data_IF_991154501758
#
_entry.id   IF_991154501758
#
_cell.length_a   1.000
_cell.length_b   1.000
_cell.length_c   1.000
_cell.angle_alpha   90.00
_cell.angle_beta   90.00
_cell.angle_gamma   90.00
#
_symmetry.space_group_name_H-M   'P 1'
#
loop_
_entity.id
_entity.type
_entity.pdbx_description
1 polymer ?
#
# COMPACT_ATOMS: atom_id res chain seq x y z
N UNK A 1 -11.89 44.19 -68.87
CA UNK A 1 -13.91 44.51 -67.86
C UNK A 1 -13.89 43.16 -67.06
N UNK A 2 -13.34 43.70 -65.56
CA UNK A 2 -12.72 42.57 -64.59
C UNK A 2 -14.18 42.38 -63.48
N UNK A 3 -15.38 41.85 -63.97
CA UNK A 3 -16.21 41.21 -62.64
C UNK A 3 -17.17 40.09 -63.12
N UNK A 4 -16.30 38.90 -63.17
CA UNK A 4 -17.22 37.47 -63.36
C UNK A 4 -16.45 36.61 -62.72
N UNK A 5 -15.69 36.54 -61.53
CA UNK A 5 -14.97 35.54 -60.76
C UNK A 5 -15.82 35.79 -59.44
N UNK A 6 -15.95 36.81 -59.08
CA UNK A 6 -16.40 37.12 -57.67
C UNK A 6 -17.85 36.07 -56.80
N UNK A 7 -18.70 35.51 -57.71
CA UNK A 7 -20.32 35.30 -57.79
C UNK A 7 -20.25 33.60 -57.54
N UNK A 8 -19.14 32.83 -57.27
CA UNK A 8 -19.06 31.66 -57.55
C UNK A 8 -18.31 31.10 -55.61
N UNK A 9 -17.63 31.77 -55.07
CA UNK A 9 -17.15 31.54 -53.92
C UNK A 9 -18.03 31.68 -52.50
N UNK A 10 -19.49 32.95 -52.93
CA UNK A 10 -20.14 32.48 -51.94
C UNK A 10 -21.23 31.82 -51.19
N UNK A 11 -21.42 30.74 -52.40
CA UNK A 11 -22.56 29.57 -52.68
C UNK A 11 -22.36 28.41 -51.68
N UNK A 12 -20.86 28.28 -51.38
CA UNK A 12 -20.16 27.15 -50.50
C UNK A 12 -20.36 27.12 -49.01
N UNK A 13 -20.82 27.99 -47.91
CA UNK A 13 -20.58 28.16 -46.39
C UNK A 13 -21.86 27.67 -46.31
N UNK A 14 -23.08 27.32 -46.96
CA UNK A 14 -24.29 26.71 -46.13
C UNK A 14 -24.72 24.86 -46.40
N UNK A 15 -24.05 24.39 -46.64
CA UNK A 15 -23.73 22.74 -46.71
C UNK A 15 -22.70 22.37 -45.88
N UNK A 16 -23.22 22.39 -43.83
CA UNK A 16 -22.20 21.71 -43.45
C UNK A 16 -23.02 22.12 -42.10
N UNK A 17 -23.92 22.24 -41.63
CA UNK A 17 -24.19 22.02 -39.88
C UNK A 17 -25.71 20.96 -40.63
N UNK A 18 -24.93 19.61 -41.07
CA UNK A 18 -26.20 18.58 -40.70
C UNK A 18 -25.46 18.25 -39.47
N UNK A 19 -26.89 18.01 -38.36
CA UNK A 19 -26.83 17.76 -37.03
C UNK A 19 -25.61 16.54 -36.63
N UNK A 20 -24.77 17.13 -36.38
CA UNK A 20 -24.02 15.89 -35.57
C UNK A 20 -23.95 16.38 -33.88
N UNK A 21 -24.81 15.51 -33.53
CA UNK A 21 -25.33 14.76 -32.17
C UNK A 21 -23.79 14.35 -32.04
N UNK A 22 -22.86 14.39 -32.24
CA UNK A 22 -21.66 13.92 -31.76
C UNK A 22 -21.78 14.31 -30.27
N UNK A 23 -22.51 13.94 -29.41
CA UNK A 23 -21.90 13.37 -28.11
C UNK A 23 -20.59 12.70 -28.00
N UNK A 24 -19.49 12.91 -28.30
CA UNK A 24 -18.21 12.61 -28.03
C UNK A 24 -18.20 12.25 -26.51
N UNK A 25 -18.93 11.13 -26.66
CA UNK A 25 -18.59 10.35 -25.00
C UNK A 25 -16.93 10.32 -24.94
N UNK A 26 -16.72 11.04 -24.22
CA UNK A 26 -15.78 11.44 -23.29
C UNK A 26 -15.23 10.52 -22.92
N UNK A 27 -13.84 10.01 -23.62
CA UNK A 27 -14.10 8.52 -23.09
C UNK A 27 -13.33 8.36 -21.70
N UNK A 28 -14.65 8.64 -20.84
CA UNK A 28 -14.35 7.70 -19.60
C UNK A 28 -13.90 6.83 -19.83
N UNK A 29 -12.85 6.03 -19.07
CA UNK A 29 -12.26 5.07 -18.73
C UNK A 29 -13.31 4.24 -18.53
N UNK A 30 -13.68 3.33 -19.11
CA UNK A 30 -14.78 2.23 -18.89
C UNK A 30 -14.77 1.48 -17.55
N UNK A 31 -15.82 1.42 -16.63
CA UNK A 31 -15.76 1.78 -15.51
C UNK A 31 -15.45 -0.23 -15.01
N UNK A 32 -14.41 -0.72 -14.80
CA UNK A 32 -14.07 -1.65 -14.71
C UNK A 32 -14.66 -2.03 -13.22
N UNK A 33 -14.98 -3.59 -12.94
CA UNK A 33 -15.51 -4.08 -11.95
C UNK A 33 -14.75 -4.03 -11.44
N UNK A 34 -13.71 -5.28 -12.16
CA UNK A 34 -12.51 -6.30 -11.50
C UNK A 34 -11.40 -5.48 -11.63
N UNK A 35 -10.57 -5.61 -10.82
CA UNK A 35 -9.09 -4.90 -11.09
C UNK A 35 -8.01 -6.22 -10.82
N UNK A 36 -7.10 -6.71 -11.83
CA UNK A 36 -5.84 -7.78 -11.31
C UNK A 36 -4.27 -7.26 -11.37
N UNK A 37 -3.84 -6.83 -10.54
CA UNK A 37 -2.57 -5.86 -10.19
C UNK A 37 -1.51 -7.15 -10.12
N UNK A 38 -0.28 -7.09 -10.82
CA UNK A 38 0.97 -7.83 -10.35
C UNK A 38 2.03 -6.87 -9.78
N UNK A 39 2.78 -7.43 -9.07
CA UNK A 39 4.22 -6.91 -8.12
C UNK A 39 4.67 -6.21 -9.31
N UNK A 40 5.43 -5.00 -8.92
CA UNK A 40 6.41 -4.22 -9.79
C UNK A 40 7.38 -3.85 -9.28
N UNK A 41 7.58 -3.09 -7.72
CA UNK A 41 8.75 -2.55 -7.23
C UNK A 41 8.11 -2.60 -5.95
N UNK A 42 9.10 -2.23 -4.82
CA UNK A 42 9.22 -2.07 -3.38
C UNK A 42 9.64 -0.54 -3.12
N UNK A 43 9.30 0.34 -1.76
CA UNK A 43 10.05 1.06 -1.63
C UNK A 43 9.89 0.73 0.23
N UNK A 44 11.09 1.17 0.49
CA UNK A 44 11.57 1.41 2.28
C UNK A 44 11.12 2.96 2.07
N UNK A 45 10.05 2.82 3.12
CA UNK A 45 9.87 4.42 3.82
C UNK A 45 10.41 5.03 4.84
N UNK A 46 11.20 4.16 5.58
CA UNK A 46 11.85 4.37 7.02
C UNK A 46 11.87 3.16 7.75
N UNK A 47 13.23 3.70 8.24
CA UNK A 47 13.66 2.37 9.28
C UNK A 47 13.84 2.96 10.59
N UNK A 48 13.42 2.40 11.62
CA UNK A 48 14.14 2.98 12.91
C UNK A 48 14.04 1.97 13.87
N UNK A 49 15.30 2.19 14.73
CA UNK A 49 15.89 1.16 15.53
C UNK A 49 15.85 2.34 17.15
N UNK A 50 15.44 1.46 18.07
CA UNK A 50 15.35 1.50 19.58
C UNK A 50 16.66 0.51 19.53
N UNK A 51 17.73 0.76 20.88
CA UNK A 51 18.57 0.04 21.55
C UNK A 51 19.39 0.07 22.32
N UNK A 52 19.66 -1.17 23.11
CA UNK A 52 20.65 -0.25 24.42
C UNK A 52 19.35 0.01 25.43
N UNK A 53 21.04 0.21 26.90
CA UNK A 53 20.09 0.37 28.23
C UNK A 53 19.34 2.24 28.42
N UNK A 54 19.22 2.72 27.46
CA UNK A 54 18.16 4.19 27.46
C UNK A 54 17.22 4.04 26.21
N UNK A 55 17.37 3.50 25.65
CA UNK A 55 16.75 3.15 23.78
C UNK A 55 17.07 4.44 23.32
N UNK A 56 18.65 4.62 22.49
CA UNK A 56 18.80 4.96 21.87
C UNK A 56 18.07 5.18 20.62
N UNK A 57 17.99 6.17 19.96
CA UNK A 57 17.05 6.22 18.60
C UNK A 57 17.96 6.15 17.59
N UNK A 58 18.14 5.26 16.43
CA UNK A 58 18.95 5.78 15.52
C UNK A 58 17.80 5.19 14.10
N UNK A 59 18.80 5.69 12.91
CA UNK A 59 17.91 5.21 11.52
C UNK A 59 19.02 4.24 10.45
N UNK A 60 18.69 3.59 10.71
CA UNK A 60 19.88 2.37 9.72
C UNK A 60 19.50 2.47 8.76
N UNK A 61 20.75 1.71 7.80
CA UNK A 61 20.58 1.72 6.43
C UNK A 61 19.43 0.30 5.73
N UNK A 62 18.67 0.64 4.83
CA UNK A 62 17.54 -0.40 4.46
C UNK A 62 18.91 -2.25 4.27
N UNK A 63 20.07 -1.96 4.14
CA UNK A 63 20.56 -3.12 4.29
C UNK A 63 20.82 -3.89 5.61
N UNK A 64 20.36 -3.07 6.86
CA UNK A 64 20.18 -3.65 8.04
C UNK A 64 19.07 -5.08 7.62
N UNK A 65 17.88 -4.31 7.29
CA UNK A 65 16.64 -5.17 7.56
C UNK A 65 16.69 -6.64 6.83
N UNK A 66 18.19 -6.40 6.04
CA UNK A 66 18.22 -8.19 5.65
C UNK A 66 18.59 -9.63 7.07
N UNK A 67 19.32 -8.78 8.00
CA UNK A 67 19.34 -9.23 8.94
C UNK A 67 18.36 -10.17 9.89
N UNK A 68 17.12 -9.19 9.78
CA UNK A 68 15.93 -9.22 10.19
C UNK A 68 14.50 -9.94 9.47
N UNK A 69 14.55 -9.64 8.20
CA UNK A 69 13.59 -10.27 7.12
C UNK A 69 14.81 -10.35 5.65
N UNK A 70 14.93 -11.70 5.42
CA UNK A 70 15.59 -11.59 4.04
C UNK A 70 15.09 -11.50 2.81
N UNK A 71 13.90 -11.83 3.18
CA UNK A 71 12.49 -11.73 1.67
C UNK A 71 11.97 -9.97 1.36
N UNK A 72 12.29 -9.12 2.70
CA UNK A 72 11.23 -8.14 2.78
C UNK A 72 11.10 -7.25 1.16
N UNK A 73 11.77 -7.83 0.82
CA UNK A 73 11.89 -7.11 -0.91
C UNK A 73 11.01 -7.65 -1.94
N UNK A 74 10.88 -9.04 -1.93
CA UNK A 74 9.49 -9.63 -2.10
C UNK A 74 8.51 -9.68 -1.38
N UNK A 75 7.21 -8.77 -1.60
CA UNK A 75 5.74 -9.28 -1.16
C UNK A 75 5.47 -10.60 -0.70
N UNK A 76 4.64 -10.96 0.16
CA UNK A 76 3.98 -12.08 0.65
C UNK A 76 2.93 -12.67 -0.80
N UNK A 77 2.71 -11.44 -1.26
CA UNK A 77 1.51 -11.64 -2.54
C UNK A 77 2.01 -10.59 -3.82
N UNK A 78 2.14 -12.12 -4.41
CA UNK A 78 2.45 -11.45 -6.15
C UNK A 78 1.46 -10.95 -6.66
N UNK A 79 0.48 -10.91 -6.77
CA UNK A 79 -0.83 -10.50 -7.20
C UNK A 79 -2.07 -10.21 -6.19
N UNK A 80 -2.48 -9.29 -6.46
CA UNK A 80 -3.91 -8.47 -5.83
C UNK A 80 -5.35 -8.46 -7.30
N UNK A 81 -6.20 -8.80 -6.51
CA UNK A 81 -7.68 -8.81 -7.27
C UNK A 81 -8.60 -8.08 -6.13
N UNK A 82 -9.02 -6.58 -7.11
CA UNK A 82 -9.74 -6.44 -6.22
C UNK A 82 -11.15 -6.27 -7.24
N UNK A 83 -12.71 -6.67 -6.67
CA UNK A 83 -13.19 -6.44 -7.19
C UNK A 83 -14.35 -5.54 -6.27
N UNK A 84 -14.90 -4.50 -7.25
CA UNK A 84 -15.34 -3.28 -6.70
C UNK A 84 -17.13 -3.61 -6.69
N UNK A 85 -17.38 -4.29 -7.27
CA UNK A 85 -18.86 -5.24 -7.48
C UNK A 85 -19.29 -5.90 -6.30
N UNK A 86 -18.24 -6.96 -5.64
CA UNK A 86 -18.37 -7.63 -4.42
C UNK A 86 -18.03 -7.00 -3.26
N UNK A 87 -17.23 -6.15 -3.70
CA UNK A 87 -16.40 -5.63 -1.82
C UNK A 87 -15.58 -6.54 -1.64
N UNK A 88 -14.72 -6.84 -2.68
CA UNK A 88 -13.32 -7.83 -2.16
C UNK A 88 -12.28 -7.92 -2.47
N UNK A 89 -11.16 -8.06 -1.79
CA UNK A 89 -9.67 -8.07 -1.78
C UNK A 89 -9.27 -9.24 -2.13
N UNK A 90 -8.19 -9.94 -3.02
CA UNK A 90 -7.89 -11.40 -3.01
C UNK A 90 -6.40 -10.75 -2.76
N UNK A 91 -5.57 -11.32 -1.95
CA UNK A 91 -4.28 -11.44 -1.96
C UNK A 91 -3.54 -12.95 -2.37
N UNK A 92 -2.86 -12.96 -3.63
CA UNK A 92 -2.60 -14.17 -4.11
C UNK A 92 -0.77 -14.48 -3.49
N UNK A 93 -0.54 -15.65 -2.85
CA UNK A 93 0.97 -15.96 -2.73
C UNK A 93 1.37 -17.35 -3.98
N UNK A 94 2.37 -17.41 -4.17
CA UNK A 94 2.89 -17.88 -5.01
C UNK A 94 3.76 -19.58 -4.06
N UNK A 95 3.73 -18.91 -3.17
CA UNK A 95 3.95 -19.99 -2.02
C UNK A 95 3.24 -20.74 -1.21
N UNK A 96 2.23 -19.70 -0.99
CA UNK A 96 1.28 -20.37 -0.42
C UNK A 96 0.11 -21.24 -1.24
N UNK A 97 -0.58 -22.32 -0.72
CA UNK A 97 -2.38 -23.18 -1.03
C UNK A 97 -3.01 -22.20 -0.93
N UNK A 98 -2.74 -20.87 0.03
CA UNK A 98 -3.81 -20.03 0.84
C UNK A 98 -4.10 -18.70 0.20
N UNK A 99 -5.21 -18.70 -0.03
CA UNK A 99 -5.59 -17.18 -1.03
C UNK A 99 -6.34 -16.70 0.26
N UNK A 100 -5.88 -14.94 0.38
CA UNK A 100 -6.97 -14.30 1.92
C UNK A 100 -8.00 -13.58 0.73
N UNK A 101 -8.97 -13.59 0.90
CA UNK A 101 -10.20 -12.90 0.40
C UNK A 101 -10.54 -12.06 1.90
N UNK A 102 -10.54 -10.58 1.76
CA UNK A 102 -11.20 -10.21 2.62
C UNK A 102 -12.54 -9.54 1.90
N UNK A 103 -13.18 -8.97 2.69
CA UNK A 103 -13.98 -7.21 2.60
C UNK A 103 -13.81 -6.30 2.65
N UNK A 104 -14.05 -5.22 1.97
CA UNK A 104 -13.31 -4.23 1.68
C UNK A 104 -14.13 -2.79 1.72
N UNK A 105 -13.90 -2.04 2.54
CA UNK A 105 -14.31 -0.50 2.25
C UNK A 105 -13.18 0.28 1.21
N UNK A 106 -13.53 1.50 0.36
CA UNK A 106 -12.89 2.43 0.19
C UNK A 106 -13.30 3.52 0.46
N UNK A 107 -12.46 4.54 0.90
CA UNK A 107 -12.43 6.10 0.86
C UNK A 107 -11.59 6.53 0.89
N UNK A 108 -11.67 7.71 -0.16
CA UNK A 108 -10.90 8.33 -1.47
C UNK A 108 -10.09 7.45 -1.59
N UNK A 109 -9.17 7.01 -1.98
CA UNK A 109 -8.15 6.11 -2.83
C UNK A 109 -7.66 4.85 -1.32
N UNK A 110 -7.77 5.04 -0.08
CA UNK A 110 -7.29 4.27 0.65
C UNK A 110 -8.66 2.93 0.75
N UNK A 111 -7.73 2.17 1.17
CA UNK A 111 -8.10 0.40 0.97
C UNK A 111 -8.48 0.38 2.73
N UNK A 112 -9.48 -0.17 2.97
CA UNK A 112 -10.11 -0.68 4.30
C UNK A 112 -10.26 -1.70 4.27
N UNK A 113 -9.60 -3.08 5.02
CA UNK A 113 -10.09 -4.33 5.18
C UNK A 113 -10.40 -4.79 6.64
N UNK A 114 -11.47 -5.53 6.46
CA UNK A 114 -12.76 -6.29 7.52
C UNK A 114 -12.01 -7.59 7.80
N UNK A 115 -11.03 -7.77 8.78
CA UNK A 115 -10.99 -9.09 9.13
C UNK A 115 -11.87 -9.87 10.12
N UNK A 116 -12.09 -11.33 10.05
CA UNK A 116 -13.24 -11.54 10.59
C UNK A 116 -13.56 -11.39 11.94
N UNK A 117 -12.43 -11.30 12.53
CA UNK A 117 -12.26 -11.46 14.10
C UNK A 117 -12.36 -9.74 14.94
N UNK A 118 -12.25 -9.03 13.86
CA UNK A 118 -12.03 -7.27 14.29
C UNK A 118 -13.05 -6.50 14.03
N UNK A 119 -13.68 -5.53 14.85
CA UNK A 119 -14.37 -4.94 14.09
C UNK A 119 -14.19 -3.66 13.95
N UNK A 120 -12.73 -3.24 13.92
CA UNK A 120 -12.26 -1.74 13.20
C UNK A 120 -11.67 -2.66 12.15
N UNK A 121 -11.90 -1.85 10.89
CA UNK A 121 -11.33 -2.13 9.60
C UNK A 121 -9.95 -1.55 9.63
N UNK A 122 -9.32 -2.42 9.08
CA UNK A 122 -7.67 -2.19 8.97
C UNK A 122 -7.36 -1.36 7.36
N UNK A 123 -6.58 -0.65 7.16
CA UNK A 123 -6.01 0.28 6.38
C UNK A 123 -4.94 -0.64 5.73
N UNK A 124 -4.86 -1.06 4.71
CA UNK A 124 -3.29 -1.85 3.96
C UNK A 124 -3.54 -0.83 3.19
N UNK A 125 -3.59 -0.43 2.35
CA UNK A 125 -2.87 0.03 1.00
C UNK A 125 -3.79 1.48 0.24
N UNK A 126 -3.51 1.85 -0.60
CA UNK A 126 -4.09 2.63 -1.87
C UNK A 126 -4.29 2.14 -2.90
N UNK A 127 -5.57 2.47 -3.72
CA UNK A 127 -6.05 2.15 -4.54
C UNK A 127 -5.78 3.09 -5.66
N UNK A 128 -5.63 3.52 -6.74
CA UNK A 128 -5.56 4.98 -7.73
C UNK A 128 -6.60 4.08 -8.91
N UNK A 129 -7.53 4.26 -8.95
CA UNK A 129 -8.35 4.02 -10.32
C UNK A 129 -8.30 4.29 -11.72
N UNK A 130 -7.59 6.02 -11.28
CA UNK A 130 -6.96 6.49 -13.15
C UNK A 130 -5.92 5.52 -13.31
N UNK A 131 -4.78 5.44 -12.64
CA UNK A 131 -3.97 4.86 -12.90
C UNK A 131 -3.77 3.22 -12.65
N UNK A 132 -4.95 2.43 -12.73
CA UNK A 132 -4.96 1.31 -12.30
C UNK A 132 -3.70 0.76 -11.59
N UNK A 133 -3.43 1.30 -10.83
CA UNK A 133 -2.10 0.82 -9.65
C UNK A 133 -3.00 1.03 -7.92
N UNK A 134 -2.23 -0.19 -7.53
CA UNK A 134 -2.25 -0.28 -5.99
C UNK A 134 -1.15 -0.48 -5.30
N UNK A 135 -1.11 0.13 -4.07
CA UNK A 135 0.09 0.32 -2.95
C UNK A 135 -0.43 -0.37 -1.74
N UNK A 136 0.36 -1.78 -1.64
CA UNK A 136 0.02 -2.20 -0.63
C UNK A 136 1.13 -1.41 0.61
N UNK A 137 0.56 -1.57 1.63
CA UNK A 137 1.41 -0.60 2.80
C UNK A 137 1.80 -1.66 3.97
N UNK A 138 2.79 -1.90 4.65
CA UNK A 138 3.36 -3.07 5.48
C UNK A 138 4.15 -2.51 6.29
N UNK A 139 3.98 -2.93 7.93
CA UNK A 139 5.00 -2.56 8.74
C UNK A 139 5.56 -3.68 9.29
N UNK A 140 7.21 -3.68 9.01
CA UNK A 140 7.64 -4.61 10.01
C UNK A 140 8.27 -4.41 10.84
N UNK A 141 8.02 -5.57 12.07
CA UNK A 141 8.24 -5.22 13.45
C UNK A 141 8.87 -6.31 13.91
N UNK A 142 10.03 -6.04 14.65
CA UNK A 142 10.65 -6.73 15.62
C UNK A 142 11.26 -6.00 17.27
N UNK A 143 10.94 -7.10 18.56
CA UNK A 143 10.87 -6.42 19.35
C UNK A 143 12.09 -7.43 19.92
N UNK A 144 13.05 -7.38 20.71
CA UNK A 144 13.63 -8.39 21.96
C UNK A 144 13.59 -7.54 23.37
N UNK A 145 12.82 -8.27 24.44
CA UNK A 145 13.26 -7.79 25.52
C UNK A 145 14.13 -8.88 26.83
N UNK A 146 15.20 -8.21 26.81
CA UNK A 146 16.25 -9.19 27.56
C UNK A 146 15.76 -9.12 29.22
N UNK A 147 15.79 -10.63 30.05
CA UNK A 147 15.50 -10.91 31.16
C UNK A 147 15.34 -9.45 31.74
N UNK A 148 14.83 -9.53 32.93
CA UNK A 148 15.31 -8.06 33.81
C UNK A 148 15.98 -8.96 35.28
N UNK A 149 15.44 -10.08 35.48
CA UNK A 149 15.57 -11.30 36.79
C UNK A 149 15.52 -12.53 36.16
N UNK A 150 16.33 -13.81 37.24
CA UNK A 150 16.31 -15.23 36.80
C UNK A 150 15.32 -15.98 36.45
N UNK A 151 13.65 -15.59 36.43
CA UNK A 151 12.52 -16.22 36.03
C UNK A 151 12.00 -15.63 35.20
N UNK A 152 12.73 -14.32 34.18
CA UNK A 152 12.27 -13.69 33.00
C UNK A 152 12.61 -14.68 32.10
N UNK A 153 11.67 -14.76 31.06
CA UNK A 153 12.36 -15.45 29.65
C UNK A 153 12.69 -14.29 28.97
N UNK A 154 14.12 -14.50 27.59
CA UNK A 154 13.92 -14.21 26.47
C UNK A 154 13.24 -14.33 25.77
N UNK A 155 12.16 -12.61 25.07
CA UNK A 155 11.46 -12.39 24.74
C UNK A 155 11.97 -11.74 23.05
N UNK A 156 11.48 -13.01 22.08
CA UNK A 156 11.33 -11.96 21.17
C UNK A 156 10.70 -12.23 19.97
N UNK A 157 9.78 -10.79 19.33
CA UNK A 157 8.82 -10.94 18.71
C UNK A 157 8.76 -10.26 17.14
N UNK A 158 8.85 -11.27 15.95
CA UNK A 158 9.05 -10.52 14.86
C UNK A 158 7.83 -10.67 14.08
N UNK A 159 7.19 -9.48 13.63
CA UNK A 159 5.87 -9.68 13.19
C UNK A 159 5.60 -8.52 11.86
N UNK A 160 4.77 -8.86 10.78
CA UNK A 160 4.37 -7.90 9.74
C UNK A 160 3.07 -7.43 9.62
N UNK A 161 2.63 -6.26 9.88
CA UNK A 161 1.06 -5.91 9.64
C UNK A 161 0.58 -5.10 8.76
N UNK A 162 -0.67 -5.26 8.11
CA UNK A 162 -1.19 -4.56 7.19
C UNK A 162 -1.19 -2.92 7.81
N UNK A 163 -0.54 -1.85 6.46
CA UNK A 163 -0.81 -0.30 6.89
C UNK A 163 0.62 -0.01 7.09
N UNK A 164 0.72 1.37 7.39
CA UNK A 164 1.77 1.91 8.19
C UNK A 164 1.90 2.21 9.49
N UNK A 165 3.07 2.12 9.91
CA UNK A 165 2.75 2.64 11.81
C UNK A 165 3.78 3.97 11.79
N UNK A 166 3.01 4.55 12.60
CA UNK A 166 3.51 5.58 12.67
C UNK A 166 4.16 5.51 14.53
N UNK A 167 4.99 6.74 14.79
CA UNK A 167 5.87 6.87 15.83
C UNK A 167 5.33 6.53 17.41
N UNK A 168 3.91 6.87 17.25
CA UNK A 168 3.12 6.23 18.50
C UNK A 168 2.40 4.71 19.07
N UNK A 169 2.94 4.42 17.71
CA UNK A 169 1.77 2.94 17.38
C UNK A 169 2.91 1.81 17.36
N UNK A 170 4.23 2.16 17.63
CA UNK A 170 5.54 1.10 17.97
C UNK A 170 5.70 0.84 19.54
N UNK A 171 5.73 1.03 20.21
CA UNK A 171 5.42 0.99 21.70
C UNK A 171 4.36 0.28 21.98
N UNK A 172 4.10 -0.88 22.33
CA UNK A 172 2.92 -1.14 23.08
C UNK A 172 3.35 -2.33 24.41
N UNK A 173 2.61 -3.32 24.40
CA UNK A 173 2.75 -4.08 25.34
C UNK A 173 4.29 -4.34 26.07
N UNK A 174 5.52 -4.88 25.17
CA UNK A 174 6.44 -5.44 25.85
C UNK A 174 7.02 -4.11 25.96
N UNK A 175 7.26 -3.31 25.79
CA UNK A 175 7.88 -1.78 25.91
C UNK A 175 7.20 -0.49 25.46
N UNK A 176 6.15 -0.23 26.45
CA UNK A 176 5.79 1.09 26.49
C UNK A 176 6.41 2.78 26.09
N UNK A 177 7.16 2.66 26.30
CA UNK A 177 8.10 3.85 25.96
C UNK A 177 9.45 3.56 26.12
N UNK A 178 10.76 3.86 25.15
CA UNK A 178 11.85 3.71 24.67
C UNK A 178 12.76 3.40 26.56
N UNK A 179 12.38 4.40 27.63
CA UNK A 179 12.64 4.55 28.91
C UNK A 179 12.32 2.69 29.67
N UNK A 180 11.57 2.26 29.09
CA UNK A 180 11.55 0.74 29.77
C UNK A 180 12.75 0.03 29.04
N UNK A 181 13.53 0.26 28.23
CA UNK A 181 14.25 -0.58 27.81
C UNK A 181 15.99 -0.41 28.79
N UNK A 182 16.05 -1.12 29.70
CA UNK A 182 17.12 -1.13 30.77
C UNK A 182 17.92 -1.88 29.98
N UNK A 183 18.20 -3.03 29.24
CA UNK A 183 19.47 -3.87 29.11
C UNK A 183 20.07 -3.35 27.88
N UNK A 184 21.31 -3.55 28.06
CA UNK A 184 22.12 -3.23 26.63
C UNK A 184 21.66 -3.91 25.20
N UNK A 185 21.07 -5.54 25.44
CA UNK A 185 20.47 -6.36 24.17
C UNK A 185 18.87 -6.15 23.95
N UNK A 186 18.08 -5.35 24.59
CA UNK A 186 17.25 -4.54 24.30
C UNK A 186 17.20 -3.53 23.20
N UNK A 187 15.95 -4.21 22.33
CA UNK A 187 15.92 -3.64 20.99
C UNK A 187 14.55 -3.37 20.48
N UNK A 188 13.97 -2.49 19.49
CA UNK A 188 13.00 -2.18 19.13
C UNK A 188 13.18 -1.74 17.63
N UNK A 189 12.80 -2.53 16.37
CA UNK A 189 12.81 -2.17 15.27
C UNK A 189 11.94 -2.12 14.51
N UNK A 190 11.59 -1.36 13.52
CA UNK A 190 10.68 -1.49 12.85
C UNK A 190 10.68 -0.28 11.16
N UNK A 191 10.41 -1.12 10.29
CA UNK A 191 10.08 -0.15 8.97
C UNK A 191 8.54 -0.55 8.20
N UNK A 192 8.42 0.63 7.76
CA UNK A 192 7.23 0.80 6.48
C UNK A 192 7.71 0.42 5.41
N UNK A 193 7.26 -0.50 4.60
CA UNK A 193 7.69 -0.99 3.13
C UNK A 193 6.30 -0.52 2.32
N UNK A 194 6.44 -0.02 1.14
CA UNK A 194 5.31 0.20 0.48
C UNK A 194 5.47 -0.84 -0.93
N UNK A 195 4.72 -1.40 -1.23
CA UNK A 195 4.46 -2.36 -2.88
C UNK A 195 3.74 -1.81 -4.00
N UNK A 196 4.61 -1.84 -4.62
CA UNK A 196 4.02 -1.28 -5.78
C UNK A 196 3.42 -1.95 -6.24
N UNK A 197 1.88 -2.09 -7.01
CA UNK A 197 1.50 -3.21 -7.99
C UNK A 197 0.69 -2.73 -9.15
N UNK A 198 0.88 -2.77 -10.46
CA UNK A 198 0.08 -2.36 -11.66
C UNK A 198 -0.77 -3.49 -12.59
N UNK A 199 -1.86 -3.46 -13.12
CA UNK A 199 -2.51 -4.00 -13.86
C UNK A 199 -1.55 -4.40 -14.95
#
# INVERSE_FOLDING_TARGET
MKYSFYALMMALSLISCENNDNTIDDPRPVDKEVYSFQFKSYTVKNTVLYKGSNGEKSAPDESYLTGYWSLYQEPAWKKITLDLKNKTIKLFSETSTTDFTYSFTIVNDSVLIKENNNNKPTYIGDFHKNTSSFTLKRTYRYVKKIPRNDQDALLITKSAHFGTTQYENIFGNIFTTPSEMIKGGDQVLWTNIEYSYKE
#
